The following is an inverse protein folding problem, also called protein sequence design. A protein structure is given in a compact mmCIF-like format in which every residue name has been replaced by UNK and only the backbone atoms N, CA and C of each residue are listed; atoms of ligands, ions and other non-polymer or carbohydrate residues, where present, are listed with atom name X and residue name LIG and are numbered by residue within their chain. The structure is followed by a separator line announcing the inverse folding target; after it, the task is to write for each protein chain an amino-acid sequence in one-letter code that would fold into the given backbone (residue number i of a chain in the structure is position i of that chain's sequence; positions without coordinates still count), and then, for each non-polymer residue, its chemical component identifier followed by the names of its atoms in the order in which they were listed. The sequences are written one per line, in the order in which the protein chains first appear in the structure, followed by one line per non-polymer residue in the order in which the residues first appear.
data_IF_059396736347
#
_entry.id   IF_059396736347
#
_cell.length_a   1.000
_cell.length_b   1.000
_cell.length_c   1.000
_cell.angle_alpha   90.00
_cell.angle_beta   90.00
_cell.angle_gamma   90.00
#
_symmetry.space_group_name_H-M   'P 1'
#
loop_
_entity.id
_entity.type
_entity.pdbx_description
1 polymer ?
2 polymer ?
3 polymer ?
4 non-polymer ?
5 non-polymer ?
6 water ?
#
# COMPACT_ATOMS: atom_id res chain seq x y z
N UNK A 1 16.80 -15.45 -7.87
CA UNK A 1 16.46 -14.75 -6.65
C UNK A 1 15.17 -15.27 -6.04
N UNK A 2 14.61 -14.54 -5.05
CA UNK A 2 13.38 -14.99 -4.39
C UNK A 2 12.12 -14.50 -5.08
N UNK A 3 10.97 -14.96 -4.60
CA UNK A 3 9.71 -14.45 -5.12
C UNK A 3 8.71 -14.50 -3.97
N UNK A 4 7.60 -13.78 -4.13
CA UNK A 4 6.65 -13.79 -3.04
C UNK A 4 5.24 -13.60 -3.55
N UNK A 5 4.29 -14.10 -2.77
CA UNK A 5 2.90 -13.72 -2.87
C UNK A 5 2.41 -13.31 -1.48
N UNK A 6 1.54 -12.29 -1.45
CA UNK A 6 0.91 -11.82 -0.22
C UNK A 6 -0.52 -11.43 -0.52
N UNK A 7 -1.39 -11.60 0.47
CA UNK A 7 -2.72 -11.03 0.50
C UNK A 7 -2.85 -10.17 1.75
N UNK A 8 -3.32 -8.92 1.55
CA UNK A 8 -3.54 -7.90 2.58
C UNK A 8 -5.04 -7.75 2.71
N UNK A 9 -5.59 -8.16 3.85
CA UNK A 9 -7.03 -8.10 4.07
C UNK A 9 -7.33 -7.10 5.18
N UNK A 10 -8.42 -6.37 5.04
CA UNK A 10 -8.81 -5.29 5.94
C UNK A 10 -10.30 -5.40 6.17
N UNK A 11 -10.72 -5.40 7.42
CA UNK A 11 -12.13 -5.27 7.74
C UNK A 11 -12.32 -4.16 8.77
N UNK A 12 -13.33 -3.33 8.53
CA UNK A 12 -13.68 -2.20 9.37
C UNK A 12 -15.16 -2.33 9.71
N UNK A 13 -15.46 -2.43 11.01
CA UNK A 13 -16.85 -2.52 11.46
C UNK A 13 -17.52 -1.16 11.29
N UNK A 14 -18.81 -1.20 10.97
CA UNK A 14 -19.59 0.01 10.74
C UNK A 14 -20.75 0.11 11.71
N UNK A 15 -20.69 1.01 12.70
CA UNK A 15 -21.70 1.03 13.77
C UNK A 15 -23.14 1.05 13.28
N UNK A 16 -23.96 0.21 13.91
CA UNK A 16 -25.36 0.10 13.54
C UNK A 16 -25.58 -0.70 12.29
N UNK A 17 -24.53 -1.31 11.75
CA UNK A 17 -24.60 -2.15 10.57
C UNK A 17 -24.08 -3.55 10.88
N UNK A 18 -24.62 -4.53 10.16
CA UNK A 18 -24.24 -5.92 10.31
C UNK A 18 -22.92 -6.22 9.59
N UNK A 19 -22.77 -5.71 8.37
CA UNK A 19 -21.64 -6.02 7.50
C UNK A 19 -20.53 -4.99 7.67
N UNK A 20 -19.33 -5.39 8.03
CA UNK A 20 -18.20 -4.46 7.97
C UNK A 20 -17.78 -4.28 6.53
N UNK A 21 -17.06 -3.20 6.27
CA UNK A 21 -16.33 -3.10 5.01
C UNK A 21 -15.17 -4.09 5.00
N UNK A 22 -15.08 -4.90 3.94
CA UNK A 22 -13.98 -5.86 3.76
C UNK A 22 -13.25 -5.60 2.43
N UNK A 23 -11.94 -5.42 2.50
CA UNK A 23 -11.11 -5.21 1.32
C UNK A 23 -10.02 -6.27 1.34
N UNK A 24 -9.77 -6.88 0.19
CA UNK A 24 -8.77 -7.92 0.06
C UNK A 24 -7.91 -7.61 -1.16
N UNK A 25 -6.58 -7.57 -0.99
CA UNK A 25 -5.68 -7.24 -2.10
C UNK A 25 -4.55 -8.27 -2.24
N UNK A 26 -4.37 -8.77 -3.47
CA UNK A 26 -3.28 -9.66 -3.79
C UNK A 26 -2.05 -8.97 -4.35
N UNK A 27 -0.89 -9.54 -4.03
CA UNK A 27 0.42 -9.03 -4.43
C UNK A 27 1.30 -10.18 -4.84
N UNK A 28 1.89 -10.09 -6.03
CA UNK A 28 2.99 -10.97 -6.44
C UNK A 28 4.23 -10.11 -6.58
N UNK A 29 5.28 -10.46 -5.85
CA UNK A 29 6.53 -9.69 -5.84
C UNK A 29 6.26 -8.21 -5.57
N UNK A 30 5.42 -7.96 -4.58
CA UNK A 30 5.02 -6.63 -4.13
C UNK A 30 4.33 -5.83 -5.22
N UNK A 31 3.78 -6.48 -6.24
CA UNK A 31 3.01 -5.81 -7.27
C UNK A 31 1.56 -6.31 -7.20
N UNK A 32 0.60 -5.38 -7.12
CA UNK A 32 -0.80 -5.75 -6.95
C UNK A 32 -1.33 -6.45 -8.20
N UNK A 33 -1.81 -7.69 -8.04
CA UNK A 33 -2.45 -8.36 -9.18
C UNK A 33 -3.94 -8.63 -9.06
N UNK A 34 -4.56 -8.46 -7.89
CA UNK A 34 -6.00 -8.73 -7.72
C UNK A 34 -6.53 -7.90 -6.56
N UNK A 35 -7.82 -7.60 -6.58
CA UNK A 35 -8.43 -6.81 -5.53
C UNK A 35 -9.92 -7.11 -5.44
N UNK A 36 -10.43 -7.15 -4.20
CA UNK A 36 -11.86 -7.23 -3.91
C UNK A 36 -12.22 -6.16 -2.89
N UNK A 37 -13.39 -5.54 -3.08
CA UNK A 37 -13.86 -4.48 -2.21
C UNK A 37 -15.38 -4.61 -2.02
N UNK A 38 -15.83 -4.81 -0.79
CA UNK A 38 -17.24 -4.98 -0.48
C UNK A 38 -18.07 -3.72 -0.77
N UNK A 39 -17.43 -2.60 -1.10
CA UNK A 39 -18.10 -1.32 -1.30
C UNK A 39 -18.84 -1.21 -2.65
N UNK A 40 -18.50 -2.05 -3.62
CA UNK A 40 -19.12 -2.00 -4.93
C UNK A 40 -20.59 -2.43 -4.87
N UNK A 41 -21.35 -2.02 -5.89
CA UNK A 41 -22.76 -2.41 -5.96
C UNK A 41 -22.90 -3.92 -6.13
N UNK A 42 -22.10 -4.51 -7.02
CA UNK A 42 -22.03 -5.96 -7.23
C UNK A 42 -20.57 -6.36 -7.05
N UNK A 43 -20.12 -6.59 -5.81
CA UNK A 43 -18.68 -6.79 -5.57
C UNK A 43 -18.17 -8.13 -6.12
N UNK A 44 -17.03 -8.07 -6.80
CA UNK A 44 -16.47 -9.21 -7.50
C UNK A 44 -14.97 -9.08 -7.43
N UNK A 45 -14.28 -10.22 -7.34
CA UNK A 45 -12.83 -10.17 -7.33
C UNK A 45 -12.35 -9.76 -8.72
N UNK A 46 -11.35 -8.89 -8.77
CA UNK A 46 -10.95 -8.32 -10.06
C UNK A 46 -9.45 -8.33 -10.32
N UNK A 47 -9.03 -8.58 -11.56
CA UNK A 47 -7.60 -8.53 -11.89
C UNK A 47 -7.10 -7.09 -11.93
N UNK A 48 -5.98 -6.85 -11.27
CA UNK A 48 -5.27 -5.58 -11.29
C UNK A 48 -4.02 -5.62 -12.13
N UNK A 49 -3.74 -6.74 -12.78
CA UNK A 49 -2.56 -6.81 -13.62
C UNK A 49 -2.93 -7.38 -14.97
N UNK A 50 -2.23 -6.95 -16.03
CA UNK A 50 -2.55 -7.47 -17.38
C UNK A 50 -2.58 -9.00 -17.47
N UNK A 51 -1.56 -9.66 -16.93
CA UNK A 51 -1.44 -11.11 -17.03
C UNK A 51 -2.52 -11.87 -16.26
N UNK A 52 -3.36 -11.20 -15.47
CA UNK A 52 -4.37 -11.93 -14.74
C UNK A 52 -5.63 -12.16 -15.55
N UNK A 53 -5.78 -11.47 -16.67
CA UNK A 53 -6.91 -11.72 -17.57
C UNK A 53 -6.78 -13.04 -18.31
N UNK A 54 -5.67 -13.77 -18.12
CA UNK A 54 -5.53 -15.12 -18.67
C UNK A 54 -6.33 -16.17 -17.90
N UNK A 55 -6.92 -15.80 -16.74
CA UNK A 55 -7.68 -16.74 -15.93
C UNK A 55 -9.16 -16.68 -16.28
N UNK A 56 -9.83 -17.84 -16.22
CA UNK A 56 -11.20 -17.97 -16.67
C UNK A 56 -12.26 -17.69 -15.64
N UNK A 57 -13.52 -17.95 -16.00
CA UNK A 57 -14.64 -17.53 -15.13
C UNK A 57 -14.70 -18.25 -13.80
N UNK A 58 -14.44 -19.56 -13.78
CA UNK A 58 -14.47 -20.28 -12.52
C UNK A 58 -13.49 -19.69 -11.50
N UNK A 59 -12.35 -19.18 -11.96
CA UNK A 59 -11.42 -18.50 -11.05
C UNK A 59 -12.11 -17.33 -10.37
N UNK A 60 -12.67 -16.41 -11.14
CA UNK A 60 -13.17 -15.19 -10.51
C UNK A 60 -14.43 -15.45 -9.70
N UNK A 61 -15.31 -16.33 -10.17
CA UNK A 61 -16.44 -16.74 -9.33
C UNK A 61 -15.96 -17.33 -8.01
N UNK A 62 -14.96 -18.22 -8.04
CA UNK A 62 -14.52 -18.87 -6.81
C UNK A 62 -13.87 -17.88 -5.86
N UNK A 63 -12.93 -17.06 -6.37
CA UNK A 63 -12.31 -16.06 -5.50
C UNK A 63 -13.36 -15.10 -4.92
N UNK A 64 -14.36 -14.75 -5.72
CA UNK A 64 -15.42 -13.88 -5.23
C UNK A 64 -16.15 -14.54 -4.05
N UNK A 65 -16.56 -15.79 -4.21
CA UNK A 65 -17.30 -16.46 -3.13
C UNK A 65 -16.41 -16.64 -1.89
N UNK A 66 -15.14 -16.96 -2.09
CA UNK A 66 -14.19 -16.99 -0.99
C UNK A 66 -14.17 -15.66 -0.23
N UNK A 67 -14.13 -14.54 -0.98
CA UNK A 67 -14.04 -13.23 -0.34
C UNK A 67 -15.30 -12.92 0.45
N UNK A 68 -16.47 -13.32 -0.05
CA UNK A 68 -17.65 -13.11 0.77
C UNK A 68 -17.61 -13.95 2.04
N UNK A 69 -17.02 -15.15 1.96
CA UNK A 69 -16.85 -15.95 3.16
C UNK A 69 -15.89 -15.33 4.14
N UNK A 70 -14.83 -14.68 3.61
CA UNK A 70 -13.89 -13.99 4.49
C UNK A 70 -14.52 -12.75 5.11
N UNK A 71 -15.29 -11.99 4.34
CA UNK A 71 -16.08 -10.91 4.95
C UNK A 71 -16.86 -11.41 6.16
N UNK A 72 -17.55 -12.55 5.99
CA UNK A 72 -18.25 -13.10 7.16
C UNK A 72 -17.28 -13.47 8.29
N UNK A 73 -16.12 -14.08 7.95
CA UNK A 73 -15.21 -14.50 9.00
C UNK A 73 -14.74 -13.30 9.83
N UNK A 74 -14.39 -12.20 9.17
CA UNK A 74 -13.98 -11.00 9.89
C UNK A 74 -15.13 -10.39 10.67
N UNK A 75 -16.36 -10.49 10.15
CA UNK A 75 -17.47 -9.97 10.94
C UNK A 75 -17.59 -10.69 12.30
N UNK A 76 -17.53 -12.03 12.28
CA UNK A 76 -17.50 -12.83 13.52
C UNK A 76 -16.34 -12.40 14.42
N UNK A 77 -15.12 -12.42 13.86
CA UNK A 77 -13.95 -12.21 14.71
C UNK A 77 -13.98 -10.83 15.32
N UNK A 78 -14.49 -9.83 14.58
CA UNK A 78 -14.69 -8.51 15.16
C UNK A 78 -15.62 -8.59 16.38
N UNK A 79 -16.78 -9.24 16.20
CA UNK A 79 -17.67 -9.34 17.35
C UNK A 79 -16.96 -9.97 18.55
N UNK A 80 -16.09 -10.96 18.32
CA UNK A 80 -15.40 -11.58 19.45
C UNK A 80 -14.41 -10.63 20.10
N UNK A 81 -13.66 -9.88 19.30
CA UNK A 81 -12.69 -8.96 19.89
C UNK A 81 -13.37 -7.90 20.75
N UNK A 82 -14.58 -7.45 20.39
CA UNK A 82 -15.29 -6.55 21.30
C UNK A 82 -15.38 -7.14 22.71
N UNK A 83 -15.60 -8.45 22.82
CA UNK A 83 -15.72 -9.05 24.13
C UNK A 83 -14.39 -9.19 24.82
N UNK A 84 -13.35 -9.65 24.09
CA UNK A 84 -12.03 -9.82 24.72
C UNK A 84 -11.55 -8.51 25.34
N UNK A 85 -11.73 -7.41 24.64
CA UNK A 85 -11.23 -6.09 25.00
C UNK A 85 -12.27 -5.21 25.65
N UNK A 86 -13.46 -5.75 25.92
CA UNK A 86 -14.56 -5.00 26.57
C UNK A 86 -14.83 -3.67 25.86
N UNK A 87 -14.98 -3.74 24.54
CA UNK A 87 -15.32 -2.52 23.81
C UNK A 87 -16.79 -2.52 23.45
N UNK A 88 -17.24 -1.40 22.89
CA UNK A 88 -18.62 -1.21 22.45
C UNK A 88 -18.69 -1.32 20.94
N UNK A 89 -19.79 -1.87 20.46
CA UNK A 89 -20.01 -1.93 19.02
C UNK A 89 -20.36 -0.57 18.43
N UNK A 90 -20.64 0.41 19.30
CA UNK A 90 -20.87 1.77 18.85
C UNK A 90 -19.68 2.41 18.16
N UNK A 91 -18.47 1.91 18.40
CA UNK A 91 -17.28 2.40 17.76
C UNK A 91 -16.88 1.58 16.54
N UNK A 92 -16.17 2.22 15.61
CA UNK A 92 -15.57 1.52 14.49
C UNK A 92 -14.27 0.87 14.92
N UNK A 93 -14.04 -0.37 14.46
CA UNK A 93 -12.84 -1.11 14.77
C UNK A 93 -12.26 -1.74 13.50
N UNK A 94 -10.97 -2.07 13.56
CA UNK A 94 -10.18 -2.39 12.38
C UNK A 94 -9.39 -3.66 12.64
N UNK A 95 -9.53 -4.60 11.72
CA UNK A 95 -8.82 -5.87 11.79
C UNK A 95 -8.12 -6.07 10.46
N UNK A 96 -6.86 -6.47 10.51
CA UNK A 96 -6.07 -6.64 9.29
C UNK A 96 -5.32 -7.96 9.32
N UNK A 97 -5.00 -8.44 8.12
CA UNK A 97 -4.38 -9.73 7.94
C UNK A 97 -3.36 -9.67 6.80
N UNK A 98 -2.24 -10.32 7.00
CA UNK A 98 -1.25 -10.49 5.96
C UNK A 98 -0.98 -11.99 5.85
N UNK A 99 -1.05 -12.53 4.64
CA UNK A 99 -0.77 -13.95 4.48
C UNK A 99 -0.04 -14.20 3.17
N UNK A 100 0.75 -15.26 3.12
CA UNK A 100 1.36 -15.63 1.86
C UNK A 100 2.69 -16.31 2.09
N UNK A 101 3.52 -16.32 1.05
CA UNK A 101 4.71 -17.15 1.07
C UNK A 101 5.82 -16.50 0.25
N UNK A 102 7.05 -16.80 0.67
CA UNK A 102 8.28 -16.47 -0.06
C UNK A 102 8.94 -17.75 -0.52
N UNK A 103 9.24 -17.81 -1.82
CA UNK A 103 10.03 -18.86 -2.41
C UNK A 103 11.48 -18.44 -2.48
N UNK A 104 12.36 -19.36 -2.09
CA UNK A 104 13.79 -19.11 -2.06
C UNK A 104 14.39 -19.13 -3.46
N UNK A 105 15.72 -19.19 -3.50
CA UNK A 105 16.42 -19.23 -4.79
C UNK A 105 16.13 -20.52 -5.55
N UNK A 106 15.85 -21.61 -4.84
CA UNK A 106 15.52 -22.90 -5.43
C UNK A 106 14.02 -23.08 -5.71
N UNK A 107 13.22 -22.04 -5.51
CA UNK A 107 11.78 -22.02 -5.76
C UNK A 107 11.02 -22.88 -4.76
N UNK A 108 11.72 -23.55 -3.85
CA UNK A 108 11.07 -24.18 -2.72
C UNK A 108 10.54 -23.13 -1.77
N UNK A 109 9.53 -23.53 -1.01
CA UNK A 109 8.99 -22.64 0.00
C UNK A 109 10.11 -22.18 0.92
N UNK A 110 10.30 -20.87 1.04
CA UNK A 110 11.30 -20.36 1.94
C UNK A 110 10.66 -20.00 3.28
N UNK A 111 9.68 -19.11 3.26
CA UNK A 111 8.99 -18.78 4.51
C UNK A 111 7.50 -18.56 4.27
N UNK A 112 6.68 -19.10 5.16
CA UNK A 112 5.26 -18.81 5.19
C UNK A 112 4.97 -17.68 6.17
N UNK A 113 3.87 -16.95 5.91
CA UNK A 113 3.48 -15.82 6.73
C UNK A 113 1.97 -15.84 6.94
N UNK A 114 1.55 -15.77 8.20
CA UNK A 114 0.16 -15.48 8.50
C UNK A 114 0.12 -14.64 9.76
N UNK A 115 -0.46 -13.44 9.67
CA UNK A 115 -0.45 -12.60 10.86
C UNK A 115 -1.60 -11.62 10.84
N UNK A 116 -2.03 -11.23 12.04
CA UNK A 116 -3.19 -10.38 12.23
C UNK A 116 -2.82 -9.16 13.06
N UNK A 117 -3.57 -8.09 12.85
CA UNK A 117 -3.42 -6.88 13.63
C UNK A 117 -4.81 -6.37 13.99
N UNK A 118 -4.93 -5.87 15.20
CA UNK A 118 -6.16 -5.23 15.65
C UNK A 118 -5.85 -3.79 15.99
N UNK A 119 -6.71 -2.88 15.53
CA UNK A 119 -6.52 -1.44 15.72
C UNK A 119 -5.13 -1.03 15.26
N UNK A 120 -4.64 -1.69 14.22
CA UNK A 120 -3.36 -1.36 13.64
C UNK A 120 -2.15 -1.79 14.44
N UNK A 121 -2.31 -2.71 15.39
CA UNK A 121 -1.17 -3.21 16.14
C UNK A 121 -1.17 -4.74 16.11
N UNK A 122 0.04 -5.31 16.06
CA UNK A 122 0.20 -6.77 16.03
C UNK A 122 -0.65 -7.41 17.10
N UNK A 123 -1.34 -8.49 16.71
CA UNK A 123 -2.22 -9.24 17.59
C UNK A 123 -1.73 -10.68 17.74
N UNK A 124 -1.71 -11.45 16.67
CA UNK A 124 -1.23 -12.84 16.74
C UNK A 124 -0.61 -13.18 15.40
N UNK A 125 0.42 -14.02 15.43
CA UNK A 125 1.11 -14.35 14.20
C UNK A 125 1.58 -15.80 14.25
N UNK A 126 1.41 -16.50 13.14
CA UNK A 126 1.91 -17.86 13.02
C UNK A 126 3.43 -17.84 12.89
N UNK A 127 4.09 -18.80 13.55
CA UNK A 127 5.54 -18.74 13.59
C UNK A 127 6.16 -19.39 12.35
N UNK A 128 7.48 -19.24 12.23
CA UNK A 128 8.22 -19.79 11.09
C UNK A 128 8.05 -21.31 10.97
N UNK A 129 7.87 -22.00 12.10
CA UNK A 129 7.63 -23.44 12.09
C UNK A 129 6.24 -23.83 11.56
N UNK A 130 5.34 -22.86 11.34
CA UNK A 130 3.99 -23.10 10.86
C UNK A 130 3.21 -24.02 11.79
N UNK A 131 3.65 -24.09 13.04
CA UNK A 131 3.10 -24.90 14.11
C UNK A 131 2.59 -24.04 15.25
N UNK A 132 3.40 -23.10 15.73
CA UNK A 132 3.09 -22.34 16.93
C UNK A 132 2.77 -20.87 16.64
N UNK A 133 2.06 -20.29 17.59
CA UNK A 133 1.58 -18.92 17.53
C UNK A 133 2.35 -18.03 18.49
N UNK A 134 2.54 -16.77 18.10
CA UNK A 134 3.02 -15.73 18.98
C UNK A 134 1.89 -14.74 19.19
N UNK A 135 1.52 -14.55 20.45
CA UNK A 135 0.45 -13.64 20.84
C UNK A 135 1.04 -12.36 21.38
N UNK A 136 0.42 -11.22 21.01
CA UNK A 136 0.99 -9.91 21.34
C UNK A 136 0.64 -9.41 22.73
N UNK A 137 -0.42 -9.92 23.34
CA UNK A 137 -0.86 -9.35 24.61
C UNK A 137 -1.79 -10.35 25.27
N UNK A 138 -2.41 -9.96 26.39
CA UNK A 138 -3.23 -10.90 27.14
C UNK A 138 -4.47 -11.32 26.35
N UNK A 139 -5.07 -10.40 25.60
CA UNK A 139 -6.23 -10.71 24.77
C UNK A 139 -5.88 -11.70 23.68
N UNK A 140 -4.74 -11.50 23.02
CA UNK A 140 -4.36 -12.42 21.97
C UNK A 140 -4.08 -13.80 22.52
N UNK A 141 -3.70 -13.88 23.80
CA UNK A 141 -3.47 -15.16 24.43
C UNK A 141 -4.74 -15.99 24.47
N UNK A 142 -5.91 -15.34 24.56
CA UNK A 142 -7.18 -16.04 24.47
C UNK A 142 -7.29 -16.73 23.13
N UNK A 143 -7.09 -15.96 22.05
CA UNK A 143 -7.13 -16.51 20.71
C UNK A 143 -6.11 -17.62 20.55
N UNK A 144 -4.90 -17.44 21.10
CA UNK A 144 -3.86 -18.46 20.93
C UNK A 144 -4.27 -19.78 21.58
N UNK A 145 -4.84 -19.70 22.79
CA UNK A 145 -5.37 -20.90 23.43
C UNK A 145 -6.44 -21.55 22.58
N UNK A 146 -7.39 -20.74 22.10
CA UNK A 146 -8.43 -21.25 21.21
C UNK A 146 -7.84 -22.00 20.01
N UNK A 147 -6.82 -21.41 19.36
CA UNK A 147 -6.32 -21.95 18.10
C UNK A 147 -5.44 -23.17 18.34
N UNK A 148 -4.79 -23.22 19.50
CA UNK A 148 -4.13 -24.44 19.93
C UNK A 148 -5.14 -25.57 20.10
N UNK A 149 -6.24 -25.30 20.80
CA UNK A 149 -7.26 -26.32 21.00
C UNK A 149 -7.89 -26.78 19.70
N UNK A 150 -8.01 -25.88 18.72
CA UNK A 150 -8.64 -26.23 17.45
C UNK A 150 -7.65 -26.71 16.39
N UNK A 151 -6.35 -26.60 16.64
CA UNK A 151 -5.37 -26.99 15.63
C UNK A 151 -5.40 -26.19 14.33
N UNK A 152 -5.83 -24.93 14.39
CA UNK A 152 -5.89 -24.06 13.21
C UNK A 152 -4.56 -23.96 12.47
N UNK A 153 -3.45 -24.05 13.21
CA UNK A 153 -2.14 -23.91 12.58
C UNK A 153 -1.99 -24.88 11.45
N UNK A 154 -2.53 -26.10 11.62
CA UNK A 154 -2.41 -27.12 10.58
C UNK A 154 -3.09 -26.67 9.29
N UNK A 155 -4.33 -26.19 9.38
CA UNK A 155 -5.03 -25.62 8.22
C UNK A 155 -4.15 -24.62 7.47
N UNK A 156 -3.56 -23.68 8.21
CA UNK A 156 -2.75 -22.66 7.54
C UNK A 156 -1.49 -23.24 6.93
N UNK A 157 -0.75 -24.04 7.69
CA UNK A 157 0.47 -24.63 7.17
C UNK A 157 0.21 -25.43 5.88
N UNK A 158 -0.95 -26.10 5.83
CA UNK A 158 -1.34 -26.77 4.60
C UNK A 158 -1.48 -25.79 3.44
N UNK A 159 -2.20 -24.67 3.67
CA UNK A 159 -2.32 -23.67 2.60
C UNK A 159 -0.96 -23.14 2.16
N UNK A 160 -0.09 -22.83 3.13
CA UNK A 160 1.17 -22.15 2.84
C UNK A 160 2.12 -23.03 2.06
N UNK A 161 2.20 -24.32 2.43
CA UNK A 161 2.99 -25.26 1.63
C UNK A 161 2.21 -25.77 0.42
N UNK A 162 0.93 -25.47 0.36
CA UNK A 162 -0.04 -25.90 -0.62
C UNK A 162 -0.21 -24.93 -1.77
N UNK A 163 -1.47 -24.55 -1.93
CA UNK A 163 -1.95 -23.57 -2.90
C UNK A 163 -1.05 -22.35 -3.03
N UNK A 164 -0.50 -21.83 -1.92
CA UNK A 164 0.32 -20.61 -2.00
C UNK A 164 1.47 -20.76 -2.97
N UNK A 165 2.24 -21.85 -2.84
CA UNK A 165 3.42 -22.07 -3.68
C UNK A 165 2.99 -22.40 -5.11
N UNK A 166 2.00 -23.27 -5.26
CA UNK A 166 1.48 -23.64 -6.57
C UNK A 166 1.06 -22.40 -7.36
N UNK A 167 0.09 -21.67 -6.80
CA UNK A 167 -0.46 -20.52 -7.49
C UNK A 167 0.59 -19.45 -7.71
N UNK A 168 1.56 -19.32 -6.80
CA UNK A 168 2.65 -18.39 -7.05
C UNK A 168 3.49 -18.84 -8.25
N UNK A 169 3.83 -20.13 -8.32
CA UNK A 169 4.56 -20.63 -9.49
C UNK A 169 3.81 -20.26 -10.77
N UNK A 170 2.49 -20.40 -10.74
CA UNK A 170 1.73 -20.16 -11.95
C UNK A 170 1.61 -18.67 -12.26
N UNK A 171 1.41 -17.82 -11.23
CA UNK A 171 1.41 -16.38 -11.42
C UNK A 171 2.75 -15.86 -11.93
N UNK A 172 3.85 -16.51 -11.57
CA UNK A 172 5.15 -16.14 -12.14
C UNK A 172 5.24 -16.51 -13.62
N UNK A 173 4.85 -17.76 -13.98
CA UNK A 173 4.82 -18.15 -15.39
C UNK A 173 3.93 -17.21 -16.22
N UNK A 174 2.75 -16.86 -15.70
CA UNK A 174 1.81 -16.01 -16.44
C UNK A 174 2.33 -14.58 -16.56
N UNK A 175 2.74 -13.99 -15.44
CA UNK A 175 3.17 -12.61 -15.39
C UNK A 175 4.58 -12.30 -15.80
N UNK A 176 5.32 -13.30 -16.30
CA UNK A 176 6.76 -13.23 -16.52
C UNK A 176 7.26 -11.92 -17.13
N UNK A 177 6.92 -11.69 -18.39
CA UNK A 177 7.36 -10.50 -19.10
C UNK A 177 7.12 -9.25 -18.28
N UNK A 178 5.84 -8.94 -18.01
CA UNK A 178 5.49 -7.71 -17.31
C UNK A 178 6.30 -7.56 -16.04
N UNK A 179 6.35 -8.63 -15.22
CA UNK A 179 6.98 -8.55 -13.91
C UNK A 179 8.49 -8.34 -13.99
N UNK A 180 9.15 -8.68 -15.10
CA UNK A 180 10.57 -8.39 -15.19
C UNK A 180 10.89 -6.95 -15.63
N UNK A 181 9.87 -6.12 -15.86
CA UNK A 181 10.13 -4.84 -16.51
C UNK A 181 10.83 -3.86 -15.55
N UNK A 182 11.65 -3.01 -16.15
CA UNK A 182 12.32 -1.90 -15.49
C UNK A 182 12.21 -0.68 -16.39
N UNK A 183 11.74 0.42 -15.84
CA UNK A 183 11.76 1.71 -16.52
C UNK A 183 12.88 2.53 -15.92
N UNK A 184 13.77 3.03 -16.77
CA UNK A 184 14.90 3.75 -16.22
C UNK A 184 14.46 5.16 -15.82
N UNK A 185 14.98 5.70 -14.73
CA UNK A 185 14.60 7.05 -14.32
C UNK A 185 15.19 8.10 -15.25
N UNK A 186 14.52 9.24 -15.34
CA UNK A 186 15.02 10.42 -16.02
C UNK A 186 15.27 11.49 -14.96
N UNK A 187 16.47 12.05 -14.97
CA UNK A 187 16.98 12.83 -13.86
C UNK A 187 17.39 14.23 -14.31
N UNK A 188 17.32 15.17 -13.38
CA UNK A 188 17.78 16.54 -13.64
C UNK A 188 17.92 17.25 -12.30
N UNK A 189 18.41 18.48 -12.34
CA UNK A 189 18.85 19.19 -11.15
C UNK A 189 18.34 20.62 -11.23
N UNK A 190 17.89 21.15 -10.09
CA UNK A 190 17.31 22.48 -10.00
C UNK A 190 18.03 23.29 -8.91
N UNK A 191 18.12 24.61 -9.11
CA UNK A 191 18.75 25.52 -8.16
C UNK A 191 17.69 26.35 -7.43
N UNK A 192 17.96 26.66 -6.16
CA UNK A 192 17.00 27.37 -5.33
C UNK A 192 17.76 28.24 -4.32
N UNK A 193 17.05 29.07 -3.53
CA UNK A 193 17.78 29.94 -2.61
C UNK A 193 17.78 29.45 -1.16
N UNK A 200 20.54 26.01 -2.46
CA UNK A 200 19.79 24.75 -2.49
C UNK A 200 19.67 24.16 -3.90
N UNK A 201 20.33 23.02 -4.12
CA UNK A 201 20.28 22.29 -5.39
C UNK A 201 19.56 20.96 -5.18
N UNK A 202 18.77 20.54 -6.18
CA UNK A 202 17.90 19.39 -6.02
C UNK A 202 18.04 18.44 -7.21
N UNK A 203 18.18 17.15 -6.92
CA UNK A 203 18.27 16.09 -7.90
C UNK A 203 16.95 15.34 -7.97
N UNK A 204 16.39 15.28 -9.17
CA UNK A 204 15.11 14.65 -9.48
C UNK A 204 15.35 13.36 -10.26
N UNK A 205 14.79 12.27 -9.76
CA UNK A 205 14.60 11.05 -10.53
C UNK A 205 13.10 10.88 -10.74
N UNK A 206 12.69 10.83 -12.01
CA UNK A 206 11.28 10.73 -12.38
C UNK A 206 11.05 9.61 -13.37
N UNK A 207 9.90 8.95 -13.22
CA UNK A 207 9.42 8.01 -14.23
C UNK A 207 10.00 6.62 -14.15
N UNK A 208 10.38 6.15 -12.96
CA UNK A 208 11.12 4.89 -12.83
C UNK A 208 10.27 3.80 -12.20
N UNK A 209 10.60 2.56 -12.57
CA UNK A 209 9.99 1.38 -11.96
C UNK A 209 11.07 0.27 -11.97
N UNK A 210 11.13 -0.56 -10.93
CA UNK A 210 10.36 -0.53 -9.68
C UNK A 210 10.80 0.59 -8.73
N UNK A 211 10.25 0.64 -7.51
CA UNK A 211 10.45 1.82 -6.65
C UNK A 211 11.82 1.88 -5.99
N UNK A 212 12.58 0.78 -5.95
CA UNK A 212 13.88 0.78 -5.28
C UNK A 212 14.88 1.61 -6.09
N UNK A 213 15.44 2.66 -5.46
CA UNK A 213 16.35 3.57 -6.15
C UNK A 213 17.28 4.20 -5.13
N UNK A 214 18.47 4.61 -5.59
CA UNK A 214 19.45 5.30 -4.77
C UNK A 214 19.89 6.59 -5.45
N UNK A 215 19.67 7.73 -4.77
CA UNK A 215 20.19 9.03 -5.19
C UNK A 215 21.22 9.50 -4.19
N UNK A 216 22.39 9.93 -4.68
CA UNK A 216 23.48 10.29 -3.78
C UNK A 216 24.18 11.54 -4.28
N UNK A 217 24.38 12.50 -3.37
CA UNK A 217 25.09 13.73 -3.68
C UNK A 217 26.58 13.56 -3.37
N UNK A 228 22.10 15.67 3.43
CA UNK A 228 21.18 15.99 2.33
C UNK A 228 19.76 15.55 2.69
N UNK A 229 18.77 16.36 2.31
CA UNK A 229 17.37 16.03 2.49
C UNK A 229 16.86 15.14 1.36
N UNK A 230 15.82 14.36 1.66
CA UNK A 230 15.23 13.48 0.65
C UNK A 230 13.79 13.19 1.03
N UNK A 231 12.95 12.89 0.02
CA UNK A 231 11.54 12.56 0.24
C UNK A 231 11.35 11.06 0.01
N UNK A 232 10.38 10.50 0.72
CA UNK A 232 10.04 9.10 0.51
C UNK A 232 9.58 8.92 -0.94
N UNK A 233 9.86 7.74 -1.49
CA UNK A 233 9.51 7.48 -2.88
C UNK A 233 8.00 7.53 -3.04
N UNK A 234 7.54 8.17 -4.12
CA UNK A 234 6.13 8.50 -4.30
C UNK A 234 5.65 7.98 -5.65
N UNK A 235 4.41 7.50 -5.72
CA UNK A 235 3.82 7.14 -7.01
C UNK A 235 3.45 8.37 -7.82
N UNK A 236 3.72 8.31 -9.13
CA UNK A 236 3.26 9.34 -10.03
C UNK A 236 1.80 9.12 -10.44
N UNK A 237 1.28 7.91 -10.27
CA UNK A 237 -0.04 7.53 -10.73
C UNK A 237 -0.04 6.73 -12.01
N UNK A 238 1.02 6.83 -12.81
CA UNK A 238 1.10 6.25 -14.15
C UNK A 238 1.78 4.89 -14.16
N UNK A 239 2.03 4.30 -13.02
CA UNK A 239 2.79 3.06 -12.96
C UNK A 239 4.27 3.26 -12.65
N UNK A 240 4.73 4.51 -12.55
CA UNK A 240 6.12 4.84 -12.21
C UNK A 240 6.19 5.65 -10.91
N UNK A 241 7.42 5.92 -10.49
CA UNK A 241 7.67 6.60 -9.24
C UNK A 241 8.58 7.81 -9.43
N UNK A 242 8.73 8.53 -8.33
CA UNK A 242 9.48 9.78 -8.28
C UNK A 242 10.24 9.81 -6.97
N UNK A 243 11.41 10.46 -7.01
CA UNK A 243 12.10 10.82 -5.77
C UNK A 243 13.02 12.00 -6.08
N UNK A 244 13.37 12.76 -5.04
CA UNK A 244 14.41 13.77 -5.16
C UNK A 244 15.21 13.85 -3.87
N UNK A 245 16.45 14.35 -4.02
CA UNK A 245 17.34 14.59 -2.90
C UNK A 245 18.08 15.90 -3.15
N UNK A 246 18.28 16.69 -2.10
CA UNK A 246 18.78 18.05 -2.27
C UNK A 246 19.84 18.38 -1.24
N UNK A 247 20.54 19.48 -1.49
CA UNK A 247 21.52 20.04 -0.58
C UNK A 247 21.34 21.55 -0.56
N UNK A 248 22.00 22.20 0.40
CA UNK A 248 22.17 23.64 0.43
C UNK A 248 23.63 23.92 0.11
N UNK A 249 23.88 24.46 -1.07
CA UNK A 249 25.24 24.68 -1.58
C UNK A 249 25.78 25.95 -0.94
N UNK A 250 27.07 26.32 -1.13
CA UNK A 250 27.52 27.60 -0.58
C UNK A 250 27.29 28.75 -1.54
N UNK A 251 26.14 28.72 -2.20
CA UNK A 251 25.49 29.88 -2.82
C UNK A 251 26.34 30.58 -3.88
N UNK A 252 27.66 30.52 -3.76
CA UNK A 252 28.52 31.00 -4.80
C UNK A 252 29.31 29.92 -5.51
N UNK A 253 29.45 28.77 -4.87
CA UNK A 253 30.25 27.70 -5.42
C UNK A 253 29.29 26.77 -6.16
N UNK A 254 29.36 26.83 -7.49
CA UNK A 254 28.52 26.02 -8.34
C UNK A 254 29.23 24.69 -8.59
N UNK A 255 28.56 23.78 -9.27
CA UNK A 255 29.03 22.40 -9.32
C UNK A 255 29.41 21.93 -7.91
N UNK A 256 28.61 22.35 -6.92
CA UNK A 256 28.94 22.09 -5.51
C UNK A 256 29.02 20.59 -5.24
N UNK A 257 28.27 19.81 -5.99
CA UNK A 257 28.34 18.38 -5.84
C UNK A 257 27.88 17.74 -7.15
N UNK A 258 28.18 16.47 -7.28
CA UNK A 258 27.69 15.66 -8.37
C UNK A 258 26.56 14.78 -7.85
N UNK A 259 25.52 14.60 -8.66
CA UNK A 259 24.40 13.74 -8.30
C UNK A 259 24.50 12.43 -9.07
N UNK A 260 24.58 11.32 -8.35
CA UNK A 260 24.55 10.00 -8.93
C UNK A 260 23.19 9.36 -8.68
N UNK A 261 22.67 8.68 -9.69
CA UNK A 261 21.46 7.90 -9.50
C UNK A 261 21.76 6.46 -9.94
N UNK A 262 21.57 5.52 -9.02
CA UNK A 262 21.66 4.08 -9.24
C UNK A 262 20.26 3.49 -9.19
N UNK A 263 19.86 2.84 -10.28
CA UNK A 263 18.59 2.14 -10.34
C UNK A 263 18.76 1.01 -11.35
N UNK A 264 18.17 -0.15 -11.05
CA UNK A 264 18.40 -1.37 -11.83
C UNK A 264 17.92 -1.25 -13.27
N UNK A 265 17.21 -0.19 -13.62
CA UNK A 265 16.79 0.02 -14.98
C UNK A 265 17.81 0.76 -15.82
N UNK A 266 18.80 1.39 -15.19
CA UNK A 266 19.77 2.18 -15.96
C UNK A 266 20.86 1.29 -16.54
N UNK A 267 21.14 1.40 -17.83
CA UNK A 267 22.37 0.75 -18.36
C UNK A 267 23.60 1.07 -17.54
N UNK A 268 23.77 2.31 -17.10
CA UNK A 268 24.80 2.74 -16.19
C UNK A 268 24.23 3.82 -15.29
N UNK A 269 24.76 3.95 -14.06
CA UNK A 269 24.25 5.00 -13.17
C UNK A 269 24.51 6.38 -13.76
N UNK A 270 23.53 7.26 -13.59
CA UNK A 270 23.62 8.60 -14.14
C UNK A 270 24.41 9.53 -13.24
N UNK A 271 24.94 10.59 -13.85
CA UNK A 271 25.69 11.63 -13.15
C UNK A 271 25.28 13.00 -13.70
N UNK A 272 24.89 13.91 -12.80
CA UNK A 272 24.35 15.21 -13.19
C UNK A 272 24.83 16.32 -12.26
N UNK A 273 24.78 17.55 -12.77
CA UNK A 273 25.03 18.74 -11.97
C UNK A 273 24.28 19.92 -12.59
N UNK A 274 24.16 21.01 -11.82
CA UNK A 274 23.40 22.20 -12.22
C UNK A 274 24.15 23.09 -13.21
N UNK B 1 -4.61 2.80 19.13
CA UNK B 1 -4.44 4.26 18.99
C UNK B 1 -4.28 4.61 17.48
N UNK B 2 -4.11 5.90 17.18
CA UNK B 2 -4.22 6.44 15.84
C UNK B 2 -2.90 7.05 15.34
N UNK B 3 -2.60 6.85 14.06
CA UNK B 3 -1.39 7.37 13.42
C UNK B 3 -1.76 8.55 12.52
N UNK B 4 -1.02 9.69 12.68
CA UNK B 4 -1.40 10.87 11.91
C UNK B 4 -0.85 10.81 10.50
N UNK B 5 -1.61 11.23 9.51
CA UNK B 5 -1.18 11.10 8.11
C UNK B 5 0.03 11.94 7.78
N UNK B 6 0.88 11.40 6.90
CA UNK B 6 1.90 12.16 6.21
C UNK B 6 1.44 12.42 4.78
N UNK B 7 1.71 13.63 4.28
CA UNK B 7 1.12 14.14 3.05
C UNK B 7 2.21 14.64 2.13
N UNK B 8 2.16 14.25 0.86
CA UNK B 8 2.96 14.87 -0.19
C UNK B 8 2.05 15.34 -1.31
N UNK B 9 2.30 16.53 -1.85
CA UNK B 9 1.50 17.07 -2.94
C UNK B 9 2.44 17.44 -4.08
N UNK B 10 2.21 16.86 -5.27
CA UNK B 10 3.14 16.99 -6.38
C UNK B 10 2.42 16.69 -7.69
N UNK B 11 2.96 17.21 -8.80
CA UNK B 11 2.42 16.85 -10.12
C UNK B 11 3.02 15.54 -10.64
N UNK B 12 2.27 14.87 -11.50
CA UNK B 12 2.79 13.64 -12.11
C UNK B 12 3.89 13.98 -13.10
N UNK B 13 3.70 15.00 -13.88
CA UNK B 13 4.64 15.47 -14.87
C UNK B 13 5.21 16.79 -14.40
N UNK B 14 6.45 17.11 -14.74
CA UNK B 14 7.00 18.40 -14.37
C UNK B 14 6.09 19.52 -14.87
N UNK B 15 5.76 20.46 -13.98
CA UNK B 15 4.74 21.47 -14.31
C UNK B 15 5.23 22.45 -15.37
N UNK B 16 4.42 22.65 -16.41
CA UNK B 16 4.60 23.79 -17.30
C UNK B 16 3.37 24.68 -17.19
N UNK B 17 3.60 26.00 -17.23
CA UNK B 17 2.48 26.93 -17.16
C UNK B 17 1.58 26.72 -18.38
N UNK B 18 0.30 26.45 -18.13
CA UNK B 18 -0.69 26.30 -19.16
C UNK B 18 -0.92 24.89 -19.67
N UNK B 19 -0.04 23.95 -19.34
CA UNK B 19 -0.09 22.59 -19.90
C UNK B 19 -0.88 21.65 -19.00
N UNK B 20 -1.84 20.90 -19.56
CA UNK B 20 -2.60 19.93 -18.76
C UNK B 20 -1.71 18.92 -18.05
N UNK B 21 -1.96 18.76 -16.75
CA UNK B 21 -1.15 17.91 -15.87
C UNK B 21 -2.10 17.23 -14.88
N UNK B 22 -1.52 16.51 -13.91
CA UNK B 22 -2.28 15.83 -12.85
C UNK B 22 -1.63 16.13 -11.50
N UNK B 23 -2.45 16.59 -10.55
CA UNK B 23 -2.01 16.87 -9.19
C UNK B 23 -2.28 15.68 -8.29
N UNK B 24 -1.27 15.33 -7.50
CA UNK B 24 -1.26 14.15 -6.64
C UNK B 24 -1.18 14.58 -5.18
N UNK B 25 -2.03 14.00 -4.36
CA UNK B 25 -1.96 14.11 -2.91
C UNK B 25 -1.79 12.68 -2.40
N UNK B 26 -0.59 12.39 -1.90
CA UNK B 26 -0.18 11.05 -1.50
C UNK B 26 -0.13 11.04 0.02
N UNK B 27 -0.98 10.20 0.61
CA UNK B 27 -1.22 10.25 2.05
C UNK B 27 -0.90 8.87 2.60
N UNK B 28 -0.08 8.83 3.65
CA UNK B 28 0.49 7.57 4.09
C UNK B 28 0.55 7.56 5.60
N UNK B 29 0.85 6.37 6.13
CA UNK B 29 1.26 6.17 7.51
C UNK B 29 0.13 6.44 8.50
N UNK B 30 -1.12 6.24 8.10
CA UNK B 30 -2.21 6.68 8.97
C UNK B 30 -3.07 5.52 9.44
N UNK B 31 -3.84 5.79 10.48
CA UNK B 31 -4.68 4.79 11.11
C UNK B 31 -5.58 5.44 12.15
N UNK B 32 -6.87 5.08 12.16
CA UNK B 32 -7.69 4.13 11.39
C UNK B 32 -7.83 4.48 9.89
N UNK B 33 -8.36 3.55 9.08
CA UNK B 33 -8.33 3.76 7.63
C UNK B 33 -9.23 4.86 7.15
N UNK B 34 -10.27 5.24 7.90
CA UNK B 34 -11.24 6.21 7.38
C UNK B 34 -10.63 7.61 7.35
N UNK B 35 -10.72 8.26 6.20
CA UNK B 35 -10.00 9.49 5.96
C UNK B 35 -10.75 10.24 4.87
N UNK B 36 -10.59 11.57 4.84
CA UNK B 36 -11.31 12.40 3.89
C UNK B 36 -10.33 13.41 3.32
N UNK B 37 -10.20 13.45 1.99
CA UNK B 37 -9.17 14.24 1.31
C UNK B 37 -9.81 15.16 0.29
N UNK B 38 -9.29 16.38 0.19
CA UNK B 38 -9.81 17.39 -0.72
C UNK B 38 -8.66 18.14 -1.36
N UNK B 39 -8.92 18.69 -2.55
CA UNK B 39 -7.95 19.48 -3.31
C UNK B 39 -8.47 20.90 -3.46
N UNK B 40 -7.58 21.88 -3.26
CA UNK B 40 -7.93 23.29 -3.21
C UNK B 40 -7.11 24.09 -4.22
N UNK B 41 -7.76 25.10 -4.81
CA UNK B 41 -7.16 26.01 -5.79
C UNK B 41 -7.52 27.43 -5.36
N UNK B 42 -6.50 28.21 -5.02
CA UNK B 42 -6.67 29.58 -4.48
C UNK B 42 -7.63 29.60 -3.30
N UNK B 43 -7.60 28.55 -2.48
CA UNK B 43 -8.47 28.39 -1.34
C UNK B 43 -9.83 27.78 -1.64
N UNK B 44 -10.05 27.27 -2.86
CA UNK B 44 -11.35 26.82 -3.33
C UNK B 44 -11.28 25.36 -3.68
N UNK B 45 -12.26 24.59 -3.22
CA UNK B 45 -12.22 23.14 -3.41
C UNK B 45 -12.43 22.76 -4.87
N UNK B 46 -11.72 21.72 -5.29
CA UNK B 46 -11.85 21.14 -6.64
C UNK B 46 -12.75 19.94 -6.57
N UNK B 47 -13.81 19.86 -7.37
CA UNK B 47 -14.65 18.65 -7.39
C UNK B 47 -13.98 17.58 -8.24
N UNK B 48 -14.60 16.39 -8.28
CA UNK B 48 -14.23 15.26 -9.14
C UNK B 48 -12.94 14.54 -8.72
N UNK B 49 -12.26 14.99 -7.66
CA UNK B 49 -10.97 14.42 -7.25
C UNK B 49 -11.13 12.93 -7.02
N UNK B 50 -10.33 12.14 -7.76
CA UNK B 50 -10.41 10.69 -7.71
C UNK B 50 -9.51 10.14 -6.61
N UNK B 51 -10.06 9.29 -5.76
CA UNK B 51 -9.26 8.49 -4.84
C UNK B 51 -8.65 7.32 -5.58
N UNK B 52 -7.44 6.94 -5.17
CA UNK B 52 -6.90 5.66 -5.58
C UNK B 52 -7.69 4.59 -4.86
N UNK B 53 -7.27 3.35 -5.00
CA UNK B 53 -7.75 2.30 -4.12
C UNK B 53 -6.80 2.22 -2.92
N UNK B 54 -7.38 2.06 -1.74
CA UNK B 54 -6.60 2.09 -0.51
C UNK B 54 -5.85 0.77 -0.28
N UNK B 55 -4.59 0.89 0.14
CA UNK B 55 -3.79 -0.23 0.59
C UNK B 55 -3.30 0.02 2.03
N UNK B 56 -2.53 -0.93 2.56
CA UNK B 56 -1.79 -0.67 3.78
C UNK B 56 -0.42 -1.30 3.63
N UNK B 57 0.48 -0.93 4.54
CA UNK B 57 1.89 -1.24 4.46
C UNK B 57 2.26 -2.34 5.44
N UNK B 58 3.54 -2.73 5.36
CA UNK B 58 4.07 -3.81 6.17
C UNK B 58 3.92 -3.55 7.67
N UNK B 59 3.95 -2.27 8.08
CA UNK B 59 3.78 -1.89 9.48
C UNK B 59 2.33 -1.65 9.83
N UNK B 60 1.42 -1.95 8.90
CA UNK B 60 -0.03 -1.95 9.02
C UNK B 60 -0.66 -0.59 8.74
N UNK B 61 0.12 0.48 8.61
CA UNK B 61 -0.48 1.80 8.42
C UNK B 61 -1.05 1.93 7.00
N UNK B 62 -2.14 2.67 6.89
CA UNK B 62 -2.81 2.84 5.60
C UNK B 62 -2.17 3.94 4.75
N UNK B 63 -2.41 3.83 3.44
CA UNK B 63 -2.02 4.85 2.48
C UNK B 63 -2.97 4.84 1.28
N UNK B 64 -2.86 5.89 0.47
CA UNK B 64 -3.80 6.15 -0.60
C UNK B 64 -3.31 7.35 -1.40
N UNK B 65 -3.77 7.44 -2.66
CA UNK B 65 -3.34 8.47 -3.59
C UNK B 65 -4.57 9.14 -4.18
N UNK B 66 -4.70 10.44 -3.97
CA UNK B 66 -5.77 11.24 -4.56
C UNK B 66 -5.17 12.06 -5.70
N UNK B 67 -5.90 12.17 -6.79
CA UNK B 67 -5.33 12.85 -7.95
C UNK B 67 -6.47 13.52 -8.70
N UNK B 68 -6.19 14.70 -9.24
CA UNK B 68 -7.14 15.35 -10.13
C UNK B 68 -6.35 16.14 -11.16
N UNK B 69 -6.90 16.25 -12.36
CA UNK B 69 -6.22 17.02 -13.39
C UNK B 69 -6.07 18.47 -12.94
N UNK B 70 -4.99 19.11 -13.38
CA UNK B 70 -4.86 20.54 -13.14
C UNK B 70 -3.94 21.16 -14.19
N UNK B 71 -4.01 22.48 -14.29
CA UNK B 71 -3.24 23.23 -15.27
C UNK B 71 -2.53 24.36 -14.53
N UNK B 72 -1.28 24.13 -14.11
CA UNK B 72 -0.54 25.15 -13.35
C UNK B 72 -0.39 26.46 -14.10
N UNK B 73 -0.45 27.58 -13.36
CA UNK B 73 -0.12 28.90 -13.86
C UNK B 73 0.94 29.53 -12.96
N UNK B 74 1.37 30.76 -13.31
CA UNK B 74 2.39 31.45 -12.53
C UNK B 74 1.86 31.97 -11.21
N UNK B 75 0.55 32.03 -11.03
CA UNK B 75 -0.12 32.82 -9.99
C UNK B 75 -0.96 31.96 -9.05
N UNK B 76 -1.85 31.12 -9.59
CA UNK B 76 -2.70 30.25 -8.77
C UNK B 76 -1.88 29.39 -7.82
N UNK B 77 -2.40 29.21 -6.62
CA UNK B 77 -1.83 28.30 -5.62
C UNK B 77 -2.73 27.07 -5.51
N UNK B 78 -2.11 25.93 -5.22
CA UNK B 78 -2.84 24.67 -5.08
C UNK B 78 -2.47 24.02 -3.76
N UNK B 79 -3.37 23.22 -3.21
CA UNK B 79 -3.14 22.64 -1.89
C UNK B 79 -4.01 21.40 -1.67
N UNK B 80 -3.62 20.57 -0.70
CA UNK B 80 -4.36 19.38 -0.32
C UNK B 80 -4.81 19.49 1.13
N UNK B 81 -6.02 19.01 1.43
CA UNK B 81 -6.64 19.17 2.74
C UNK B 81 -7.13 17.83 3.26
N UNK B 82 -6.61 17.40 4.41
CA UNK B 82 -6.79 16.05 4.95
C UNK B 82 -7.51 16.15 6.30
N UNK B 83 -8.65 15.46 6.42
CA UNK B 83 -9.36 15.29 7.67
C UNK B 83 -9.27 13.84 8.11
N UNK B 84 -8.81 13.64 9.35
CA UNK B 84 -8.57 12.33 9.93
C UNK B 84 -8.72 12.39 11.45
N UNK B 85 -9.13 11.28 12.06
CA UNK B 85 -9.43 11.29 13.50
C UNK B 85 -8.21 11.55 14.38
N UNK B 86 -7.00 11.28 13.88
CA UNK B 86 -5.79 11.54 14.66
C UNK B 86 -5.50 13.02 14.83
N UNK B 87 -6.25 13.90 14.17
CA UNK B 87 -5.96 15.32 14.20
C UNK B 87 -7.18 16.09 14.69
N UNK B 88 -6.96 17.00 15.62
CA UNK B 88 -8.06 17.80 16.14
C UNK B 88 -8.64 18.74 15.08
N UNK B 89 -7.89 19.07 14.04
CA UNK B 89 -8.44 19.83 12.91
C UNK B 89 -7.72 19.40 11.64
N UNK B 90 -8.37 19.56 10.47
CA UNK B 90 -7.74 19.11 9.21
C UNK B 90 -6.45 19.83 8.89
N UNK B 91 -5.57 19.13 8.19
CA UNK B 91 -4.24 19.61 7.83
C UNK B 91 -4.24 19.99 6.34
N UNK B 92 -3.84 21.22 6.02
CA UNK B 92 -3.72 21.65 4.63
C UNK B 92 -2.24 21.83 4.25
N UNK B 93 -1.91 21.39 3.05
CA UNK B 93 -0.54 21.29 2.55
C UNK B 93 -0.48 21.99 1.19
N UNK B 94 0.26 23.09 1.12
CA UNK B 94 0.38 23.81 -0.13
C UNK B 94 1.11 22.95 -1.16
N UNK B 95 0.79 23.16 -2.44
CA UNK B 95 1.52 22.54 -3.55
C UNK B 95 2.70 23.45 -3.90
N UNK B 96 3.91 22.95 -3.65
CA UNK B 96 5.12 23.60 -4.10
C UNK B 96 5.56 22.93 -5.40
N UNK B 97 5.78 23.71 -6.44
CA UNK B 97 5.92 23.10 -7.76
C UNK B 97 7.32 22.57 -8.04
N UNK B 98 8.35 23.02 -7.33
CA UNK B 98 9.64 22.34 -7.36
C UNK B 98 9.88 21.45 -6.16
N UNK B 99 8.86 21.17 -5.34
CA UNK B 99 8.97 20.09 -4.35
C UNK B 99 8.21 18.85 -4.79
N UNK C 1 -4.20 -16.89 -5.19
CA UNK C 1 -5.22 -17.72 -4.56
C UNK C 1 -5.34 -17.34 -3.09
N UNK C 2 -6.52 -16.87 -2.70
CA UNK C 2 -6.73 -16.35 -1.35
C UNK C 2 -6.86 -17.49 -0.35
N UNK C 3 -6.15 -17.38 0.78
CA UNK C 3 -6.33 -18.32 1.89
C UNK C 3 -7.70 -18.15 2.50
N UNK C 4 -8.31 -19.25 2.92
CA UNK C 4 -9.55 -19.24 3.69
C UNK C 4 -9.24 -19.45 5.17
N UNK C 5 -9.67 -18.51 6.01
CA UNK C 5 -9.37 -18.58 7.42
C UNK C 5 -10.13 -19.71 8.10
N UNK C 6 -9.53 -20.19 9.19
CA UNK C 6 -9.96 -21.30 10.02
C UNK C 6 -10.81 -20.82 11.17
N UNK C 7 -10.51 -21.32 12.37
CA UNK C 7 -11.18 -20.85 13.57
C UNK C 7 -11.20 -19.33 13.65
N UNK C 8 -12.32 -18.81 14.12
CA UNK C 8 -12.44 -17.37 14.33
C UNK C 8 -11.49 -16.93 15.44
N UNK C 9 -11.15 -15.64 15.42
CA UNK C 9 -10.35 -15.11 16.51
C UNK C 9 -11.08 -15.30 17.86
#
# INVERSE_FOLDING_TARGET
GPHSMRYFETAVSRPGLEEPRYISVGYVDNKEFVRFDSDAENPRYEPRAPWMEQEGPEYWERETQKAKGQEQWFRVSLRNLLGYYNQSAGGSHTLQQMSGCDLGSDWRLLRGYLQFAYEGRDYIALNEDLKTWTAADMAAQITRRKWEQSGAAEHYKAYLEGECVEWLHRYLKNGNATLLRTDSPKAHVTHHPRSKGEVTLRCWALGFYPADITLTWQLNGEELTQDMELVETRPAGDGTFQKWASVVVPLGKEQNYTCRVYHEGLPEPLTLRW
IQKTPQIQVYSRHPPENGKPNILNCYVTQFHPPHIEIQMLKNGKKIPKVEMSDMSFSKDWSFYILAHTEFTPTETDTYACRVKHDSMAEPKTVYWDRDM
WLVTNGSYL
#
